data_IF_589191425122
#
_entry.id   IF_589191425122
#
_cell.length_a   1.000
_cell.length_b   1.000
_cell.length_c   1.000
_cell.angle_alpha   90.00
_cell.angle_beta   90.00
_cell.angle_gamma   90.00
#
_symmetry.space_group_name_H-M   'P 1'
#
loop_
_entity.id
_entity.type
_entity.pdbx_description
1 polymer ?
#
# COMPACT_ATOMS: atom_id res chain seq x y z
N UNK A 1 -9.83 -12.17 -6.78
CA UNK A 1 -8.82 -12.05 -5.80
C UNK A 1 -8.51 -13.43 -6.18
N UNK A 2 -7.55 -14.26 -6.48
CA UNK A 2 -7.05 -15.33 -6.54
C UNK A 2 -6.50 -15.48 -4.85
N UNK A 3 -7.13 -15.83 -3.98
CA UNK A 3 -6.32 -16.31 -2.43
C UNK A 3 -5.17 -17.14 -2.74
N UNK A 4 -4.75 -17.92 -4.08
CA UNK A 4 -3.76 -19.23 -3.64
C UNK A 4 -2.52 -17.91 -3.98
N UNK A 5 -2.72 -16.90 -5.02
CA UNK A 5 -1.39 -16.18 -5.65
C UNK A 5 -1.30 -15.51 -4.24
N UNK A 6 -2.09 -14.73 -3.88
CA UNK A 6 -1.58 -14.03 -2.41
C UNK A 6 -1.16 -15.41 -1.37
N UNK A 7 -1.25 -16.62 -1.44
CA UNK A 7 -0.64 -17.17 -0.61
C UNK A 7 0.81 -17.64 -0.79
N UNK A 8 1.35 -17.23 -2.16
CA UNK A 8 1.97 -17.47 -3.14
C UNK A 8 3.41 -16.59 -2.08
N UNK A 9 2.85 -15.31 -2.09
CA UNK A 9 3.40 -13.96 -1.95
C UNK A 9 3.79 -13.71 -0.83
N UNK A 10 2.61 -14.48 -0.05
CA UNK A 10 2.72 -14.01 1.85
C UNK A 10 4.04 -15.05 2.33
N UNK A 11 3.78 -16.50 1.67
CA UNK A 11 4.56 -17.43 2.26
C UNK A 11 6.43 -17.18 2.34
N UNK A 12 6.48 -16.26 1.15
CA UNK A 12 7.82 -15.50 1.49
C UNK A 12 8.45 -14.94 2.42
N UNK A 13 7.36 -14.23 3.22
CA UNK A 13 7.89 -13.33 4.44
C UNK A 13 8.89 -13.93 5.35
N UNK A 14 9.76 -14.04 5.82
CA UNK A 14 10.60 -14.62 6.47
C UNK A 14 9.86 -14.64 7.76
N UNK A 15 9.96 -15.77 8.65
CA UNK A 15 9.04 -15.98 10.15
C UNK A 15 10.45 -15.50 10.93
N UNK A 16 10.67 -14.11 11.59
CA UNK A 16 11.72 -14.40 12.57
C UNK A 16 11.61 -15.14 14.08
N UNK A 17 10.14 -15.63 13.93
CA UNK A 17 9.82 -16.39 15.34
C UNK A 17 10.70 -17.56 15.61
N UNK A 18 10.63 -17.90 16.99
CA UNK A 18 11.46 -18.81 17.57
C UNK A 18 11.30 -20.13 16.88
N UNK A 19 11.60 -20.92 15.85
CA UNK A 19 11.30 -21.99 15.48
C UNK A 19 10.35 -22.92 16.21
N UNK A 20 11.14 -23.67 17.41
CA UNK A 20 10.20 -24.57 18.56
C UNK A 20 9.71 -23.84 19.27
N UNK A 21 9.17 -22.67 18.72
CA UNK A 21 7.62 -21.90 19.77
C UNK A 21 7.11 -21.47 18.81
N UNK A 22 6.73 -22.42 17.57
CA UNK A 22 5.59 -22.07 16.35
C UNK A 22 4.66 -23.05 16.68
N UNK A 23 3.36 -22.98 16.87
CA UNK A 23 2.42 -23.52 16.73
C UNK A 23 1.50 -23.33 15.49
N UNK A 24 1.81 -22.16 14.94
CA UNK A 24 0.67 -21.47 13.73
C UNK A 24 1.76 -20.94 13.03
N UNK A 25 1.48 -21.23 11.59
CA UNK A 25 2.13 -21.43 10.62
C UNK A 25 1.69 -19.58 10.26
N UNK A 26 2.83 -18.69 9.77
CA UNK A 26 3.31 -17.69 9.53
C UNK A 26 1.60 -17.14 8.70
N UNK A 27 1.91 -18.24 7.57
CA UNK A 27 1.22 -17.63 6.48
C UNK A 27 -0.05 -17.86 6.53
N UNK A 28 -0.35 -19.00 7.61
CA UNK A 28 -2.08 -19.33 8.39
C UNK A 28 -2.35 -17.76 9.03
N UNK A 29 -1.48 -17.20 9.63
CA UNK A 29 -2.15 -16.00 10.45
C UNK A 29 -2.73 -15.33 9.40
N UNK A 30 -0.92 -14.86 8.44
CA UNK A 30 -1.48 -13.74 7.58
C UNK A 30 -2.63 -13.99 6.87
N UNK A 31 -2.89 -14.97 6.51
CA UNK A 31 -4.19 -15.32 5.83
C UNK A 31 -5.41 -15.01 6.24
N UNK A 32 -6.06 -15.46 7.35
CA UNK A 32 -6.92 -15.03 8.88
C UNK A 32 -6.79 -13.61 8.67
N UNK A 33 -5.60 -13.02 8.80
CA UNK A 33 -5.53 -11.51 9.20
C UNK A 33 -6.27 -10.64 8.03
N UNK A 34 -5.76 -10.93 6.67
CA UNK A 34 -6.14 -9.93 5.57
C UNK A 34 -8.05 -10.86 5.26
N UNK A 35 -8.07 -12.09 5.34
CA UNK A 35 -9.38 -12.09 5.27
C UNK A 35 -9.96 -11.45 5.65
N UNK A 36 -10.27 -11.64 7.09
CA UNK A 36 -11.00 -10.67 8.44
C UNK A 36 -11.11 -9.31 8.13
N UNK A 37 -9.82 -8.54 7.97
CA UNK A 37 -9.65 -7.00 8.11
C UNK A 37 -10.37 -6.79 6.25
N UNK A 38 -10.57 -7.43 5.68
CA UNK A 38 -11.29 -7.31 4.41
C UNK A 38 -12.82 -7.23 4.51
N UNK A 39 -12.86 -7.85 5.32
CA UNK A 39 -14.46 -8.90 5.68
C UNK A 39 -15.56 -7.50 6.78
N UNK A 40 -13.84 -6.43 6.89
CA UNK A 40 -14.48 -5.90 8.29
C UNK A 40 -14.34 -6.00 9.48
N UNK A 41 -13.29 -7.10 9.75
CA UNK A 41 -12.63 -6.64 11.30
C UNK A 41 -11.80 -5.51 11.69
N UNK A 42 -12.13 -5.19 12.73
CA UNK A 42 -11.55 -4.03 13.19
C UNK A 42 -10.38 -3.92 14.69
N UNK A 43 -10.93 -4.65 15.19
CA UNK A 43 -10.02 -5.43 16.21
C UNK A 43 -9.19 -7.42 15.95
N UNK A 44 -8.25 -7.23 16.86
CA UNK A 44 -7.85 -8.36 16.89
C UNK A 44 -8.49 -9.52 17.53
N UNK A 45 -9.74 -9.92 18.27
CA UNK A 45 -10.66 -10.56 18.60
C UNK A 45 -11.96 -10.22 17.65
N UNK A 46 -11.74 -9.59 16.54
CA UNK A 46 -12.45 -10.07 15.40
C UNK A 46 -12.29 -10.33 14.80
N UNK A 47 -10.69 -10.65 14.07
CA UNK A 47 -10.21 -11.20 13.76
C UNK A 47 -10.06 -13.28 14.22
N UNK A 48 -10.15 -13.26 15.59
CA UNK A 48 -10.06 -14.72 16.34
C UNK A 48 -11.73 -14.88 15.37
N UNK A 49 -12.83 -14.13 16.18
CA UNK A 49 -14.09 -14.67 15.38
C UNK A 49 -14.28 -15.00 14.28
N UNK A 50 -13.55 -13.74 13.37
CA UNK A 50 -13.80 -14.23 11.95
C UNK A 50 -13.72 -15.82 11.75
N UNK A 51 -12.27 -16.06 12.22
CA UNK A 51 -11.48 -17.14 12.37
C UNK A 51 -12.71 -18.14 12.45
N UNK A 52 -12.72 -18.48 13.82
CA UNK A 52 -13.98 -19.53 14.45
C UNK A 52 -15.29 -19.87 13.69
N UNK A 53 -15.78 -18.34 13.08
CA UNK A 53 -16.80 -18.28 12.54
C UNK A 53 -16.68 -19.12 10.91
N UNK A 54 -15.63 -19.03 10.29
CA UNK A 54 -15.35 -19.63 8.79
C UNK A 54 -14.14 -20.51 8.47
N UNK A 55 -13.91 -21.69 9.68
CA UNK A 55 -12.76 -22.27 9.67
C UNK A 55 -12.93 -23.46 8.52
N UNK A 56 -14.02 -23.47 7.84
CA UNK A 56 -14.05 -24.25 6.29
C UNK A 56 -14.04 -23.63 5.26
N UNK A 57 -13.86 -22.40 5.22
CA UNK A 57 -13.45 -21.54 4.08
C UNK A 57 -11.84 -21.49 4.01
N UNK A 58 -10.93 -21.14 5.53
CA UNK A 58 -9.97 -21.01 5.65
C UNK A 58 -8.79 -22.00 5.02
N UNK A 59 -9.75 -23.01 5.53
CA UNK A 59 -8.83 -24.19 5.64
C UNK A 59 -8.91 -24.66 3.59
N UNK A 60 -9.42 -24.38 2.81
CA UNK A 60 -9.48 -24.17 1.28
C UNK A 60 -7.87 -23.69 0.96
N UNK A 61 -7.56 -23.30 1.79
CA UNK A 61 -6.02 -22.01 1.18
C UNK A 61 -5.02 -22.38 2.32
N UNK A 62 -5.25 -22.43 3.50
CA UNK A 62 -4.38 -22.21 4.56
C UNK A 62 -4.35 -24.02 5.29
N UNK A 63 -3.42 -24.29 6.03
CA UNK A 63 -3.34 -25.59 6.34
C UNK A 63 -4.05 -25.56 8.04
N UNK A 64 -3.99 -24.58 9.20
CA UNK A 64 -4.86 -24.61 10.02
C UNK A 64 -4.81 -25.55 10.77
N UNK A 65 -3.32 -26.02 10.78
CA UNK A 65 -3.46 -27.80 11.53
C UNK A 65 -3.58 -27.74 13.11
N UNK A 66 -3.22 -26.84 13.87
CA UNK A 66 -3.29 -26.11 15.46
C UNK A 66 -4.59 -25.35 15.70
N UNK A 67 -5.35 -25.63 14.23
CA UNK A 67 -7.30 -24.58 14.65
C UNK A 67 -6.30 -22.80 14.36
N UNK A 68 -7.86 -22.42 14.99
CA UNK A 68 -7.01 -20.69 15.08
C UNK A 68 -6.68 -19.91 15.92
N UNK A 69 -5.78 -19.51 15.44
CA UNK A 69 -4.88 -18.42 16.78
C UNK A 69 -5.91 -17.94 17.73
N UNK A 70 -5.79 -17.86 18.97
CA UNK A 70 -5.83 -16.76 19.55
C UNK A 70 -5.91 -15.09 19.29
N UNK A 71 -6.53 -13.95 19.68
CA UNK A 71 -6.05 -12.71 19.32
C UNK A 71 -5.17 -12.00 19.89
N UNK A 72 -4.40 -12.70 20.99
CA UNK A 72 -3.00 -12.52 21.90
C UNK A 72 -2.15 -13.28 20.64
N UNK A 73 -2.25 -13.89 20.08
CA UNK A 73 -1.24 -14.80 19.03
C UNK A 73 -1.22 -13.98 17.90
N UNK A 74 -2.06 -13.77 17.44
CA UNK A 74 -2.61 -12.61 16.18
C UNK A 74 -1.96 -11.54 16.55
N UNK A 75 -2.01 -10.78 17.49
CA UNK A 75 -1.25 -9.76 18.03
C UNK A 75 -0.04 -9.68 17.81
N UNK A 76 0.64 -10.74 18.60
CA UNK A 76 2.12 -11.02 18.67
C UNK A 76 2.64 -11.45 17.83
N UNK A 77 2.43 -11.77 16.76
CA UNK A 77 2.78 -12.42 15.30
C UNK A 77 2.76 -11.41 14.14
N UNK A 78 1.56 -10.59 14.53
CA UNK A 78 1.67 -9.58 13.23
C UNK A 78 2.52 -8.76 13.36
N UNK A 79 2.83 -7.98 15.06
CA UNK A 79 3.75 -7.44 15.53
C UNK A 79 5.32 -7.60 15.20
N UNK A 80 5.41 -8.42 15.14
CA UNK A 80 7.08 -9.61 14.76
C UNK A 80 7.32 -8.90 13.09
N UNK A 81 6.28 -9.28 12.33
CA UNK A 81 6.56 -9.38 10.67
C UNK A 81 7.36 -7.78 10.11
N UNK A 82 8.30 -8.19 9.53
CA UNK A 82 9.35 -6.87 9.10
C UNK A 82 8.43 -6.12 8.26
N UNK A 83 8.02 -4.83 8.37
CA UNK A 83 7.09 -4.02 7.71
C UNK A 83 7.56 -3.93 5.93
N UNK A 84 8.83 -3.85 6.00
CA UNK A 84 9.44 -3.58 4.49
C UNK A 84 9.02 -5.07 3.54
N UNK A 85 9.23 -5.92 4.11
CA UNK A 85 9.26 -7.18 3.65
C UNK A 85 7.38 -7.52 3.67
N UNK A 86 6.98 -7.33 4.53
CA UNK A 86 5.52 -7.55 4.16
C UNK A 86 5.15 -6.22 3.11
N UNK A 87 5.60 -5.30 3.44
CA UNK A 87 4.99 -4.40 1.47
C UNK A 87 5.21 -4.67 0.79
N UNK A 88 7.25 -4.91 0.30
CA UNK A 88 7.36 -5.99 -0.64
C UNK A 88 6.53 -6.66 -1.42
N UNK A 89 6.18 -7.94 -0.58
CA UNK A 89 5.16 -8.86 -0.52
C UNK A 89 3.96 -8.60 -1.16
N UNK A 90 2.96 -7.40 -0.91
CA UNK A 90 1.99 -6.75 -0.92
C UNK A 90 2.15 -5.98 -2.26
N UNK A 91 3.09 -5.59 -2.60
CA UNK A 91 3.42 -4.87 -4.19
C UNK A 91 3.16 -5.61 -4.74
N UNK A 92 4.26 -6.96 -4.85
CA UNK A 92 4.88 -7.79 -6.05
C UNK A 92 3.33 -8.39 -6.05
N UNK A 93 2.46 -8.53 -5.30
CA UNK A 93 1.00 -9.21 -5.49
C UNK A 93 0.50 -8.42 -6.14
N UNK A 94 0.64 -7.20 -5.63
CA UNK A 94 -0.71 -5.83 -6.63
C UNK A 94 -0.42 -5.96 -8.15
N UNK A 95 1.09 -6.32 -8.52
CA UNK A 95 1.81 -5.79 -9.43
C UNK A 95 1.31 -7.44 -10.68
N UNK A 96 1.08 -8.09 -10.16
CA UNK A 96 1.28 -9.60 -10.73
C UNK A 96 0.04 -10.03 -11.13
N UNK A 97 -1.07 -8.82 -10.58
CA UNK A 97 -2.48 -8.81 -11.43
C UNK A 97 -2.56 -7.48 -12.29
N UNK A 98 -1.40 -6.73 -12.39
CA UNK A 98 -0.89 -5.43 -13.16
C UNK A 98 -0.89 -5.85 -14.97
N UNK A 99 -1.35 -5.86 -15.85
CA UNK A 99 -0.64 -6.10 -16.80
C UNK A 99 0.26 -4.74 -17.30
N UNK A 100 1.41 -4.68 -18.08
CA UNK A 100 2.03 -3.48 -18.36
C UNK A 100 1.73 -3.17 -19.93
N UNK A 101 0.73 -3.69 -20.57
CA UNK A 101 0.10 -3.23 -21.82
C UNK A 101 -0.86 -1.98 -22.11
N UNK A 102 -1.39 -1.86 -20.63
CA UNK A 102 -2.79 -0.72 -20.42
C UNK A 102 -2.10 0.81 -20.34
N UNK A 103 -3.23 1.16 -20.92
CA UNK A 103 -2.92 2.78 -20.94
C UNK A 103 -3.87 3.14 -19.55
N UNK A 104 -2.90 3.27 -18.82
CA UNK A 104 -3.10 3.18 -17.40
C UNK A 104 -2.84 5.30 -16.99
N UNK A 105 -4.01 5.35 -16.02
CA UNK A 105 -3.74 6.66 -15.61
C UNK A 105 -3.50 6.27 -13.61
N UNK A 106 -2.10 6.53 -13.29
CA UNK A 106 -1.95 6.64 -11.98
C UNK A 106 -1.85 7.69 -10.96
N UNK A 107 -2.68 7.36 -10.35
CA UNK A 107 -2.96 8.90 -9.24
C UNK A 107 -2.05 8.50 -7.86
N UNK A 108 -1.23 9.70 -7.41
CA UNK A 108 -0.21 9.85 -6.58
C UNK A 108 -1.08 10.75 -5.56
N UNK A 109 -1.37 10.23 -4.48
CA UNK A 109 -1.51 11.10 -3.51
C UNK A 109 -0.98 10.53 -1.98
N UNK A 110 -1.41 11.46 -1.29
CA UNK A 110 -1.01 11.53 0.13
C UNK A 110 -1.93 11.43 1.64
N UNK A 111 -1.85 10.14 2.47
CA UNK A 111 -2.64 10.03 3.27
C UNK A 111 -2.09 9.96 4.55
N UNK A 112 -2.71 10.61 5.67
CA UNK A 112 -2.16 10.53 7.21
C UNK A 112 -3.37 9.42 8.30
N UNK A 113 -2.45 8.01 8.30
CA UNK A 113 -3.32 7.56 8.86
C UNK A 113 -3.54 7.74 10.27
N UNK A 114 -4.83 8.05 10.86
CA UNK A 114 -5.53 8.12 12.23
C UNK A 114 -5.14 6.93 12.73
N UNK A 115 -4.53 7.72 14.25
CA UNK A 115 -4.79 7.15 15.24
C UNK A 115 -3.37 5.89 15.10
N UNK A 116 -2.50 6.28 14.20
CA UNK A 116 -1.18 6.07 14.14
C UNK A 116 -0.06 6.28 14.51
N UNK A 117 -0.38 7.23 15.34
CA UNK A 117 0.56 7.92 16.07
C UNK A 117 1.22 7.12 17.64
N UNK A 118 2.54 7.53 17.82
CA UNK A 118 3.42 6.88 19.39
C UNK A 118 3.31 8.04 19.82
N UNK A 119 2.67 7.79 21.02
CA UNK A 119 3.00 9.24 21.83
C UNK A 119 4.54 8.62 23.17
N UNK A 120 4.47 7.60 23.35
CA UNK A 120 5.14 7.06 24.39
C UNK A 120 7.00 7.05 23.32
N UNK A 121 6.85 6.71 22.34
CA UNK A 121 8.08 7.06 21.03
C UNK A 121 8.62 8.58 20.56
N UNK A 122 7.68 9.21 20.88
CA UNK A 122 7.22 10.62 20.52
C UNK A 122 7.58 10.52 19.16
N UNK A 123 6.82 9.52 18.78
CA UNK A 123 6.44 9.82 16.80
C UNK A 123 4.82 10.01 16.32
N UNK A 124 4.98 10.86 15.37
CA UNK A 124 3.78 11.31 14.57
C UNK A 124 3.14 10.41 14.15
N UNK A 125 1.78 10.85 13.37
CA UNK A 125 0.82 9.93 12.94
C UNK A 125 1.76 9.72 11.81
N UNK A 126 1.20 8.44 10.91
CA UNK A 126 2.20 7.64 10.18
C UNK A 126 1.71 8.41 8.37
N UNK A 127 2.42 9.20 7.95
CA UNK A 127 1.98 9.60 6.45
C UNK A 127 2.86 8.65 5.68
N UNK A 128 1.49 8.29 4.88
CA UNK A 128 1.80 7.20 3.65
C UNK A 128 1.10 7.76 2.37
N UNK A 129 2.43 7.70 0.71
CA UNK A 129 2.41 8.23 -0.37
C UNK A 129 1.75 6.90 -0.90
N UNK A 130 0.77 6.65 -2.03
CA UNK A 130 0.40 5.52 -2.61
C UNK A 130 0.25 5.82 -3.86
N UNK A 131 0.09 5.19 -5.05
CA UNK A 131 0.06 4.85 -6.51
C UNK A 131 -0.81 4.04 -6.66
N UNK A 132 -1.80 4.84 -6.90
CA UNK A 132 -3.21 3.91 -7.16
C UNK A 132 -3.15 4.01 -8.82
N UNK A 133 -3.51 2.95 -9.43
CA UNK A 133 -4.12 2.81 -10.45
C UNK A 133 -5.57 3.12 -10.78
N UNK A 134 -6.03 3.85 -11.47
CA UNK A 134 -7.17 4.40 -11.72
C UNK A 134 -7.83 3.15 -12.50
N UNK A 135 -7.35 2.39 -13.28
CA UNK A 135 -7.86 1.49 -14.62
C UNK A 135 -8.11 -0.26 -13.77
N UNK A 136 -6.86 -0.67 -12.70
CA UNK A 136 -7.45 -1.48 -12.06
C UNK A 136 -7.84 -1.61 -10.82
N UNK A 137 -8.10 -0.22 -10.32
CA UNK A 137 -8.52 0.09 -9.01
C UNK A 137 -7.78 0.07 -7.60
N UNK A 138 -6.15 -0.26 -8.14
CA UNK A 138 -5.45 -0.86 -7.10
C UNK A 138 -4.29 -0.07 -6.38
N UNK A 139 -3.63 -0.48 -5.25
CA UNK A 139 -2.44 0.29 -4.76
C UNK A 139 -1.35 -0.36 -5.54
N UNK A 140 -0.41 0.31 -6.64
CA UNK A 140 0.97 -0.50 -7.00
C UNK A 140 2.33 -0.11 -6.37
N UNK A 141 1.42 0.85 -5.62
CA UNK A 141 2.95 1.34 -4.95
C UNK A 141 2.95 1.93 -3.63
N UNK A 142 3.47 2.14 -2.83
CA UNK A 142 3.49 3.23 -1.78
C UNK A 142 4.91 3.46 -1.01
N UNK A 143 4.71 4.71 -0.30
CA UNK A 143 6.04 4.91 0.60
C UNK A 143 5.55 5.85 1.97
N UNK A 144 6.28 4.61 3.03
CA UNK A 144 6.30 5.87 4.56
C UNK A 144 6.91 7.45 4.28
N UNK A 145 6.15 8.37 4.31
CA UNK A 145 6.92 9.63 4.90
C UNK A 145 6.82 10.12 6.40
N UNK A 146 7.50 11.13 6.69
CA UNK A 146 7.62 11.57 8.21
C UNK A 146 6.73 13.19 8.21
N UNK A 147 6.27 13.37 7.32
CA UNK A 147 5.29 14.34 6.83
C UNK A 147 4.82 14.69 5.59
N UNK A 148 3.51 15.88 5.76
CA UNK A 148 3.17 16.17 4.47
C UNK A 148 4.10 16.39 3.38
N UNK A 149 4.95 17.46 3.83
CA UNK A 149 5.77 18.38 2.99
C UNK A 149 7.08 17.79 2.38
N UNK A 150 7.26 15.97 2.82
CA UNK A 150 8.28 15.10 2.08
C UNK A 150 7.41 14.86 1.38
N UNK A 151 6.52 14.90 0.78
CA UNK A 151 5.38 14.43 -0.45
C UNK A 151 6.21 14.39 -1.62
N UNK A 152 6.85 15.66 -1.55
CA UNK A 152 7.67 16.33 -3.01
C UNK A 152 9.17 15.44 -3.33
N UNK A 153 9.87 14.92 -2.54
CA UNK A 153 10.68 14.42 -1.67
C UNK A 153 10.61 12.72 -2.37
N UNK A 154 9.45 12.07 -2.02
CA UNK A 154 9.00 10.75 -1.80
C UNK A 154 8.16 10.44 -3.21
N UNK A 155 7.44 11.50 -4.06
CA UNK A 155 6.95 11.43 -5.57
C UNK A 155 7.94 10.20 -6.06
N UNK A 156 9.54 11.23 -6.32
CA UNK A 156 10.47 10.93 -7.43
C UNK A 156 10.95 9.69 -6.83
N UNK A 157 11.07 8.78 -5.57
CA UNK A 157 11.09 7.88 -5.30
C UNK A 157 10.54 6.58 -5.21
N UNK A 158 8.71 7.14 -5.03
CA UNK A 158 7.55 6.06 -5.96
C UNK A 158 8.09 5.53 -7.48
N UNK A 159 8.24 7.19 -8.00
CA UNK A 159 8.43 6.94 -9.50
C UNK A 159 9.12 5.96 -10.01
N UNK A 160 10.41 5.79 -8.83
CA UNK A 160 11.23 4.99 -9.19
C UNK A 160 11.19 3.40 -9.73
N UNK A 161 10.35 3.07 -8.40
CA UNK A 161 9.70 1.77 -8.08
C UNK A 161 8.82 0.79 -9.41
N UNK A 162 8.23 2.12 -10.31
CA UNK A 162 6.94 1.62 -11.28
C UNK A 162 7.21 1.91 -12.16
N UNK A 163 7.18 0.80 -13.64
CA UNK A 163 6.54 1.12 -14.64
C UNK A 163 5.88 1.94 -14.99
N UNK A 164 6.40 3.19 -15.62
CA UNK A 164 5.44 4.38 -15.77
C UNK A 164 5.59 4.70 -17.40
N UNK A 165 5.84 3.66 -18.29
CA UNK A 165 6.07 3.99 -19.63
C UNK A 165 4.74 3.98 -20.09
N UNK A 166 4.26 4.66 -21.46
CA UNK A 166 3.08 4.72 -21.64
C UNK A 166 1.92 5.24 -20.54
N UNK A 167 2.00 5.44 -19.54
CA UNK A 167 1.10 5.49 -18.39
C UNK A 167 1.21 6.98 -18.31
N UNK A 168 -0.47 7.53 -17.71
CA UNK A 168 -0.27 9.08 -17.19
C UNK A 168 -0.27 9.11 -15.81
N UNK A 169 0.64 10.29 -15.12
CA UNK A 169 0.80 10.61 -13.84
C UNK A 169 0.34 11.00 -12.95
N UNK A 170 -0.84 11.22 -12.36
CA UNK A 170 -1.97 12.14 -12.22
C UNK A 170 -1.26 12.49 -10.43
N UNK A 171 -1.12 13.83 -10.10
CA UNK A 171 -0.78 14.13 -8.71
C UNK A 171 -1.75 15.62 -8.24
N UNK A 172 -1.37 15.49 -6.57
CA UNK A 172 -2.27 17.37 -6.43
C UNK A 172 -1.48 18.51 -6.91
N UNK A 173 -1.71 19.47 -6.35
CA UNK A 173 -1.35 20.64 -6.49
C UNK A 173 0.56 20.92 -6.21
N UNK A 174 0.41 20.45 -5.13
CA UNK A 174 1.57 20.20 -4.07
C UNK A 174 2.77 19.62 -5.13
N UNK A 175 2.72 18.34 -5.98
CA UNK A 175 3.10 17.95 -6.69
C UNK A 175 3.22 18.20 -7.86
N UNK A 176 2.73 19.07 -8.31
CA UNK A 176 2.90 20.14 -9.58
C UNK A 176 4.29 20.66 -9.49
N UNK A 177 5.28 20.07 -9.87
CA UNK A 177 6.88 20.38 -9.47
C UNK A 177 7.49 19.92 -11.38
N UNK A 178 8.41 20.60 -11.44
CA UNK A 178 9.05 21.06 -12.51
C UNK A 178 9.95 19.52 -12.89
N UNK A 179 10.76 19.20 -11.74
CA UNK A 179 11.88 18.33 -11.59
C UNK A 179 10.89 17.05 -11.74
N UNK A 180 9.51 16.79 -11.53
CA UNK A 180 8.72 15.27 -11.12
C UNK A 180 8.14 15.02 -12.52
N UNK A 181 7.45 16.27 -13.09
CA UNK A 181 6.74 16.24 -14.43
C UNK A 181 8.26 16.04 -15.60
N UNK A 182 9.85 16.36 -15.45
CA UNK A 182 11.06 15.84 -16.13
C UNK A 182 11.15 14.40 -15.69
N UNK A 183 10.81 14.28 -14.26
CA UNK A 183 10.96 12.45 -14.41
C UNK A 183 10.06 11.54 -15.16
N UNK A 184 9.01 12.30 -15.23
CA UNK A 184 8.25 11.48 -15.68
C UNK A 184 8.10 11.43 -17.02
N UNK A 185 8.57 12.13 -18.12
CA UNK A 185 8.88 12.05 -19.34
C UNK A 185 10.15 11.66 -19.26
N UNK A 186 11.21 11.62 -18.68
CA UNK A 186 12.51 10.80 -19.19
C UNK A 186 12.19 9.62 -18.80
N UNK A 187 11.23 8.75 -18.41
CA UNK A 187 10.64 7.61 -18.02
C UNK A 187 9.60 6.94 -18.92
N UNK A 188 9.62 8.40 -19.92
CA UNK A 188 8.08 7.49 -20.87
C UNK A 188 7.09 7.91 -20.37
N UNK A 189 6.66 8.14 -19.72
CA UNK A 189 5.29 8.45 -18.93
C UNK A 189 4.96 9.99 -19.41
N UNK A 190 3.81 10.06 -19.36
CA UNK A 190 2.75 11.51 -19.18
C UNK A 190 2.19 11.81 -18.11
N UNK A 191 1.89 13.17 -17.98
CA UNK A 191 1.75 13.84 -16.29
C UNK A 191 0.48 14.48 -17.14
N UNK A 192 -1.00 14.25 -15.66
CA UNK A 192 -1.52 15.92 -15.54
C UNK A 192 -1.85 16.25 -14.17
N UNK A 193 -0.86 17.44 -14.16
CA UNK A 193 -0.89 18.04 -12.85
C UNK A 193 -2.02 19.07 -12.56
N UNK A 194 -2.49 19.13 -11.43
CA UNK A 194 -3.27 20.33 -11.31
C UNK A 194 -2.36 21.43 -10.90
N UNK A 195 -3.07 23.16 -11.13
CA UNK A 195 -2.13 24.14 -10.84
C UNK A 195 -2.84 24.67 -10.06
N UNK A 196 -2.03 25.60 -9.12
CA UNK A 196 -2.73 25.90 -8.11
C UNK A 196 -1.98 27.58 -7.69
N UNK A 197 -2.46 28.22 -6.63
CA UNK A 197 -1.49 29.76 -6.17
C UNK A 197 -0.35 29.40 -5.58
N UNK A 198 -0.19 28.09 -5.28
CA UNK A 198 1.73 27.60 -5.37
C UNK A 198 2.48 27.64 -6.27
N UNK A 199 1.84 27.71 -7.61
CA UNK A 199 2.86 28.34 -8.52
C UNK A 199 1.60 29.32 -9.42
N UNK A 200 2.31 30.97 -8.59
CA UNK A 200 1.63 31.85 -8.99
C UNK A 200 1.67 32.46 -10.30
N UNK A 201 2.64 32.50 -10.92
CA UNK A 201 3.24 32.66 -12.33
C UNK A 201 2.77 32.03 -13.46
N UNK A 202 2.17 30.73 -13.14
CA UNK A 202 1.97 29.42 -14.19
C UNK A 202 0.45 29.70 -13.97
N UNK A 203 -0.20 29.91 -12.67
CA UNK A 203 -1.89 29.84 -12.49
C UNK A 203 -2.67 31.39 -13.16
N UNK A 204 -1.54 32.47 -12.71
CA UNK A 204 -1.98 33.64 -13.57
C UNK A 204 -1.77 33.60 -15.40
N UNK A 205 -0.91 33.29 -16.10
CA UNK A 205 -0.61 32.35 -17.43
C UNK A 205 -1.74 31.70 -17.79
N UNK A 206 -2.05 30.99 -16.74
CA UNK A 206 -3.20 30.04 -17.34
C UNK A 206 -5.10 30.32 -17.37
N UNK A 207 -4.58 31.71 -15.87
CA UNK A 207 -6.08 32.47 -16.19
C UNK A 207 -6.67 33.63 -17.04
N UNK A 208 -4.83 33.98 -17.55
CA UNK A 208 -4.88 35.21 -18.46
C UNK A 208 -5.72 34.17 -20.12
N UNK A 209 -4.72 32.82 -20.16
CA UNK A 209 -4.79 31.78 -21.69
C UNK A 209 -6.10 31.64 -21.87
N UNK A 210 -6.69 31.30 -20.84
CA UNK A 210 -8.44 30.20 -20.87
C UNK A 210 -8.94 30.53 -19.94
N UNK A 211 -9.63 31.90 -20.07
CA UNK A 211 -10.56 32.37 -19.17
C UNK A 211 -11.83 31.25 -19.26
N UNK A 212 -12.19 31.34 -18.00
CA UNK A 212 -13.81 30.74 -17.65
C UNK A 212 -14.80 31.49 -18.06
#
# INVERSE_FOLDING_TARGET
MELKKLMEHISIIPDYRQAWKVEHKLSDILLLTICAVISGAEGWEDIEDFGETHPDFLKQYGDFENGIPVHDTIARVVSCICPAKFHESFINWMLDYHSSDDKDVIAIDGKIHRHSYDKSRRKGAIHVISAFSTMHSLVIGQIKTYKKSNEITAIPELLNMLDIKGKIIKTDAMGCQKDIAEKIQKQGGDYLFAVKGNQGRLNKAFEEKFPL
#
